data_IF_685754028534
#
_entry.id   IF_685754028534
#
_cell.length_a   1.000
_cell.length_b   1.000
_cell.length_c   1.000
_cell.angle_alpha   90.00
_cell.angle_beta   90.00
_cell.angle_gamma   90.00
#
_symmetry.space_group_name_H-M   'P 1'
#
loop_
_entity.id
_entity.type
_entity.pdbx_description
1 polymer ?
#
# COMPACT_ATOMS: atom_id res chain seq x y z
N UNK A 1 31.31 1.71 -6.30
CA UNK A 1 30.17 2.03 -5.50
C UNK A 1 29.37 0.86 -4.26
N UNK A 2 29.81 0.92 -2.72
CA UNK A 2 28.87 -0.14 -2.15
C UNK A 2 27.04 0.20 -2.60
N UNK A 3 26.21 -1.03 -2.58
CA UNK A 3 24.84 -0.76 -3.02
C UNK A 3 24.22 0.28 -2.50
N UNK A 4 24.19 1.05 -1.00
CA UNK A 4 23.69 1.81 -0.98
C UNK A 4 24.02 3.51 -1.25
N UNK A 5 25.14 3.15 -1.64
CA UNK A 5 25.38 4.54 -2.12
C UNK A 5 25.33 5.00 -3.71
N UNK A 6 25.21 3.83 -4.54
CA UNK A 6 24.22 3.75 -5.87
C UNK A 6 23.05 4.42 -5.85
N UNK A 7 22.21 3.98 -4.91
CA UNK A 7 20.38 4.21 -4.74
C UNK A 7 20.63 6.06 -4.59
N UNK A 8 19.20 6.34 -5.33
CA UNK A 8 19.11 7.44 -5.26
C UNK A 8 17.42 7.72 -4.36
N UNK A 9 16.68 8.59 -4.44
CA UNK A 9 15.99 9.05 -4.09
C UNK A 9 14.62 8.30 -3.52
N UNK A 10 14.70 8.01 -4.78
CA UNK A 10 13.42 6.83 -5.64
C UNK A 10 13.54 5.60 -4.85
N UNK A 11 14.56 4.96 -4.89
CA UNK A 11 14.73 3.71 -4.12
C UNK A 11 14.05 3.79 -2.81
N UNK A 12 14.47 4.73 -1.75
CA UNK A 12 13.99 5.28 -0.25
C UNK A 12 12.49 5.25 -0.56
N UNK A 13 11.87 5.85 -1.20
CA UNK A 13 10.59 5.85 -1.57
C UNK A 13 9.85 4.86 -1.35
N UNK A 14 9.97 4.41 -3.09
CA UNK A 14 9.86 2.79 -3.45
C UNK A 14 9.82 1.71 -2.15
N UNK A 15 10.94 1.53 -1.56
CA UNK A 15 11.49 0.59 -0.14
C UNK A 15 10.13 1.26 0.79
N UNK A 16 10.11 2.63 1.50
CA UNK A 16 9.03 2.81 1.93
C UNK A 16 7.58 2.79 1.49
N UNK A 17 6.74 2.60 0.46
CA UNK A 17 5.48 2.30 -0.48
C UNK A 17 5.70 0.75 0.24
N UNK A 18 6.51 0.22 -0.23
CA UNK A 18 6.56 -1.41 -0.16
C UNK A 18 6.39 -1.94 1.73
N UNK A 19 6.86 -0.99 2.30
CA UNK A 19 6.97 -1.33 3.88
C UNK A 19 5.61 -0.79 4.37
N UNK A 20 5.05 0.39 3.83
CA UNK A 20 3.83 0.76 4.27
C UNK A 20 2.22 -0.10 3.64
N UNK A 21 2.63 -0.80 2.68
CA UNK A 21 1.71 -1.17 1.78
C UNK A 21 1.31 -3.02 2.47
N UNK A 22 2.60 -3.41 2.74
CA UNK A 22 2.81 -4.78 3.36
C UNK A 22 2.03 -4.48 4.69
N UNK A 23 2.37 -3.40 5.88
CA UNK A 23 1.58 -3.22 7.39
C UNK A 23 0.14 -2.68 6.65
N UNK A 24 -0.43 -1.96 5.62
CA UNK A 24 -1.46 -1.76 5.04
C UNK A 24 -2.36 -3.01 5.28
N UNK A 25 -1.54 -3.87 4.30
CA UNK A 25 -2.22 -5.58 3.73
C UNK A 25 -2.41 -6.36 5.33
N UNK A 26 -1.27 -6.35 6.09
CA UNK A 26 -1.41 -6.88 7.60
C UNK A 26 -2.61 -6.09 8.12
N UNK A 27 -2.76 -5.32 8.54
CA UNK A 27 -3.58 -4.18 9.27
C UNK A 27 -5.20 -4.28 8.57
N UNK A 28 -5.12 -4.46 6.79
CA UNK A 28 -6.87 -5.04 6.54
C UNK A 28 -7.43 -6.77 6.92
N UNK A 29 -5.95 -7.56 7.31
CA UNK A 29 -6.17 -8.90 7.44
C UNK A 29 -6.82 -8.73 9.04
N UNK A 30 -5.78 -8.24 9.69
CA UNK A 30 -5.91 -8.24 11.22
C UNK A 30 -8.03 -7.61 11.23
N UNK A 31 -8.04 -6.31 10.54
CA UNK A 31 -9.23 -6.14 10.54
C UNK A 31 -10.18 -6.90 10.22
N UNK A 32 -10.36 -7.60 9.36
CA UNK A 32 -11.16 -8.48 8.64
C UNK A 32 -10.96 -9.57 9.65
N UNK A 33 -10.49 -9.84 10.94
CA UNK A 33 -10.65 -10.52 11.91
C UNK A 33 -11.50 -10.04 13.07
N UNK A 34 -11.71 -9.49 13.23
CA UNK A 34 -12.36 -8.43 14.27
C UNK A 34 -13.68 -9.13 14.19
N UNK A 35 -14.42 -8.83 15.52
CA UNK A 35 -15.66 -8.97 15.88
C UNK A 35 -16.51 -8.41 15.09
N UNK A 36 -16.58 -7.52 14.54
CA UNK A 36 -17.38 -6.57 13.93
C UNK A 36 -17.03 -7.04 12.59
N UNK A 37 -16.31 -7.02 12.14
CA UNK A 37 -15.72 -6.85 10.35
C UNK A 37 -16.00 -8.23 9.75
N UNK A 38 -15.76 -9.35 10.79
CA UNK A 38 -15.30 -10.68 10.03
C UNK A 38 -16.65 -10.82 9.17
N UNK A 39 -17.52 -10.66 9.36
CA UNK A 39 -18.72 -10.74 8.89
C UNK A 39 -18.80 -10.64 7.61
N UNK A 40 -17.93 -9.25 6.65
CA UNK A 40 -17.69 -9.62 5.98
C UNK A 40 -16.34 -9.43 4.97
N UNK A 41 -15.33 -10.02 5.61
CA UNK A 41 -14.64 -11.63 5.42
C UNK A 41 -13.65 -10.40 4.70
N UNK A 42 -12.72 -11.38 3.67
CA UNK A 42 -11.63 -10.83 2.85
C UNK A 42 -12.13 -10.58 1.59
N UNK A 43 -11.74 -9.22 1.26
CA UNK A 43 -12.66 -8.67 -0.38
C UNK A 43 -11.09 -9.41 -1.01
N UNK A 44 -11.57 -9.77 -1.64
CA UNK A 44 -10.41 -10.53 -2.90
C UNK A 44 -9.74 -9.42 -3.86
N UNK A 45 -10.52 -8.32 -4.15
CA UNK A 45 -10.24 -6.97 -5.18
C UNK A 45 -9.19 -6.12 -4.02
N UNK A 46 -9.04 -6.06 -2.79
CA UNK A 46 -8.49 -5.32 -1.97
C UNK A 46 -6.72 -6.17 -2.16
N UNK A 47 -6.74 -7.29 -1.80
CA UNK A 47 -5.82 -8.19 -1.67
C UNK A 47 -5.06 -8.16 -2.76
N UNK A 48 -5.99 -9.08 -4.16
CA UNK A 48 -4.94 -8.65 -5.23
C UNK A 48 -4.39 -7.72 -5.69
N UNK A 49 -4.80 -6.64 -5.75
CA UNK A 49 -4.25 -5.24 -5.70
C UNK A 49 -3.14 -4.76 -4.67
N UNK A 50 -3.39 -4.99 -3.95
CA UNK A 50 -2.26 -4.77 -2.48
C UNK A 50 -0.83 -5.83 -3.02
N UNK A 51 -1.37 -7.19 -2.94
CA UNK A 51 -0.35 -8.07 -3.59
C UNK A 51 0.86 -8.03 -4.83
N UNK A 52 -0.02 -7.72 -6.03
CA UNK A 52 0.40 -7.25 -7.25
C UNK A 52 1.41 -6.06 -6.83
N UNK A 53 0.80 -5.24 -6.66
CA UNK A 53 1.22 -3.61 -6.53
C UNK A 53 2.59 -3.94 -5.47
N UNK A 54 2.73 -4.51 -4.74
CA UNK A 54 3.89 -4.87 -3.59
C UNK A 54 4.98 -5.38 -4.81
N UNK A 55 4.67 -6.87 -5.83
CA UNK A 55 5.22 -7.45 -6.16
C UNK A 55 5.98 -6.63 -7.51
N UNK A 56 5.37 -5.48 -7.80
CA UNK A 56 5.19 -5.14 -9.01
C UNK A 56 6.15 -3.75 -8.34
N UNK A 57 6.35 -2.95 -7.45
CA UNK A 57 7.56 -2.33 -6.51
C UNK A 57 8.86 -3.05 -6.46
N UNK A 58 8.55 -4.30 -5.73
CA UNK A 58 10.16 -5.25 -5.72
C UNK A 58 10.63 -5.43 -7.32
N UNK A 59 10.34 -5.52 -8.23
CA UNK A 59 10.14 -5.71 -9.58
C UNK A 59 11.04 -4.29 -9.60
N UNK A 60 10.66 -3.13 -9.78
CA UNK A 60 10.46 -2.28 -10.08
C UNK A 60 12.64 -1.93 -9.39
N UNK A 61 12.57 -2.52 -8.04
CA UNK A 61 14.06 -2.04 -7.38
C UNK A 61 14.75 -2.86 -7.47
N UNK A 62 14.29 -4.07 -8.33
CA UNK A 62 15.85 -5.32 -8.51
C UNK A 62 15.67 -4.64 -9.75
N UNK A 63 14.88 -4.93 -11.16
CA UNK A 63 15.01 -4.29 -12.57
C UNK A 63 15.82 -2.98 -12.64
N UNK A 64 16.09 -2.37 -11.41
CA UNK A 64 16.61 -1.30 -12.07
C UNK A 64 17.79 -1.21 -11.42
N UNK A 65 18.26 -2.23 -10.54
CA UNK A 65 19.66 -2.40 -10.38
C UNK A 65 20.25 -3.15 -10.78
N UNK A 66 19.37 -4.24 -11.79
CA UNK A 66 20.15 -5.38 -12.08
C UNK A 66 20.65 -5.32 -13.96
N UNK A 67 19.52 -4.06 -14.54
CA UNK A 67 19.44 -4.05 -16.01
C UNK A 67 19.48 -2.29 -16.19
N UNK A 68 19.66 -1.27 -15.75
CA UNK A 68 19.84 -0.33 -15.37
C UNK A 68 17.89 0.09 -16.11
N UNK A 69 17.51 1.55 -15.59
CA UNK A 69 16.49 2.02 -16.18
C UNK A 69 16.03 1.73 -17.48
N UNK A 70 14.70 1.47 -17.62
CA UNK A 70 14.09 1.10 -19.31
C UNK A 70 12.70 1.79 -19.46
N UNK A 71 11.93 2.03 -20.21
CA UNK A 71 11.05 2.22 -20.28
C UNK A 71 9.85 1.34 -20.02
N UNK A 72 10.11 0.32 -19.59
CA UNK A 72 9.43 -0.85 -19.03
C UNK A 72 9.19 -0.70 -17.72
N UNK A 73 10.59 -0.08 -16.99
CA UNK A 73 10.51 -0.16 -15.67
C UNK A 73 9.92 1.23 -15.31
N UNK A 74 10.05 1.99 -16.03
CA UNK A 74 9.59 4.07 -15.75
C UNK A 74 7.76 3.28 -15.63
N UNK A 75 7.24 2.39 -16.58
CA UNK A 75 5.96 2.06 -16.27
C UNK A 75 5.48 1.45 -14.91
N UNK A 76 5.96 0.81 -14.46
CA UNK A 76 5.82 -0.11 -13.36
C UNK A 76 5.28 0.81 -12.09
N UNK A 77 6.12 1.77 -11.91
CA UNK A 77 5.37 2.87 -10.58
C UNK A 77 4.24 3.43 -10.97
N UNK A 78 3.76 3.63 -12.08
CA UNK A 78 2.45 4.16 -12.60
C UNK A 78 1.43 2.77 -12.57
N UNK A 79 1.81 1.94 -13.03
CA UNK A 79 0.70 0.37 -12.91
C UNK A 79 0.56 0.17 -11.17
N UNK A 80 1.88 0.56 -10.40
CA UNK A 80 1.52 -0.05 -9.07
C UNK A 80 0.88 1.13 -8.31
N UNK A 81 1.19 1.89 -9.10
CA UNK A 81 0.30 3.15 -7.99
C UNK A 81 -1.26 3.07 -8.29
N UNK A 82 -1.98 3.24 -9.58
CA UNK A 82 -3.03 3.09 -9.93
C UNK A 82 -3.58 1.65 -9.24
N UNK A 83 -2.89 0.16 -9.00
CA UNK A 83 -3.27 -0.48 -8.41
C UNK A 83 -3.80 0.00 -6.73
N UNK A 84 -2.47 0.59 -6.15
CA UNK A 84 -2.16 0.63 -4.66
C UNK A 84 -4.00 1.50 -4.73
N UNK A 85 -4.34 2.70 -5.52
CA UNK A 85 -5.35 3.89 -5.27
C UNK A 85 -6.72 3.02 -5.69
N UNK A 86 -6.71 1.88 -6.14
CA UNK A 86 -7.69 0.71 -6.20
C UNK A 86 -8.10 0.16 -5.14
N UNK A 87 -6.70 -0.46 -4.75
CA UNK A 87 -7.38 -1.44 -3.22
C UNK A 87 -7.39 -0.11 -1.85
N UNK A 88 -6.98 0.90 -2.31
CA UNK A 88 -7.60 2.10 -1.05
C UNK A 88 -8.85 2.69 -1.20
N UNK A 89 -8.98 2.87 -2.36
CA UNK A 89 -11.00 3.07 -2.67
C UNK A 89 -11.97 2.02 -2.30
N UNK A 90 -11.11 0.87 -2.55
CA UNK A 90 -11.88 -0.52 -2.28
C UNK A 90 -12.27 -0.94 -1.08
N UNK A 91 -10.75 -0.55 0.18
CA UNK A 91 -10.79 -1.03 1.08
C UNK A 91 -11.66 -0.09 1.97
N UNK A 92 -11.73 2.14 1.79
CA UNK A 92 -12.53 2.77 2.24
C UNK A 92 -14.13 2.28 1.93
N UNK A 93 -14.11 1.70 0.47
CA UNK A 93 -15.73 1.70 0.31
C UNK A 93 -15.83 -0.12 1.35
N UNK A 94 -15.14 -0.58 1.36
CA UNK A 94 -15.36 -1.97 1.79
C UNK A 94 -16.10 -2.02 3.59
N UNK A 95 -15.59 -0.30 4.34
CA UNK A 95 -15.34 -0.42 5.87
C UNK A 95 -16.28 1.07 5.78
N UNK A 96 -16.50 2.13 4.97
CA UNK A 96 -17.52 3.10 5.49
C UNK A 96 -18.80 3.26 5.80
N UNK A 97 -19.41 1.61 5.51
CA UNK A 97 -20.59 1.98 5.77
C UNK A 97 -20.60 0.83 7.64
N UNK A 98 -19.61 -0.03 7.71
CA UNK A 98 -19.37 -0.57 9.10
C UNK A 98 -19.40 1.14 10.14
N UNK A 99 -18.77 1.54 9.65
CA UNK A 99 -17.96 2.74 10.53
C UNK A 99 -18.94 3.68 10.48
N UNK A 100 -19.89 4.14 10.03
CA UNK A 100 -20.80 4.74 10.07
C UNK A 100 -21.71 4.26 11.24
N UNK A 101 -21.82 2.41 11.15
CA UNK A 101 -22.75 1.86 11.60
C UNK A 101 -22.43 2.08 13.53
N UNK A 102 -20.87 2.02 13.67
CA UNK A 102 -20.44 1.95 15.19
C UNK A 102 -20.48 3.06 15.11
N UNK A 103 -20.39 4.24 14.53
CA UNK A 103 -20.75 6.02 15.48
C UNK A 103 -21.87 5.98 15.51
N UNK A 104 -23.01 5.46 14.51
CA UNK A 104 -24.39 5.54 14.99
C UNK A 104 -25.11 5.01 16.08
N UNK A 105 -24.62 4.27 16.33
CA UNK A 105 -25.73 2.90 16.28
C UNK A 105 -24.86 1.73 17.86
N UNK A 106 -23.69 1.59 17.37
CA UNK A 106 -23.28 0.29 17.90
C UNK A 106 -21.98 0.83 18.91
N UNK A 107 -21.66 1.54 19.57
CA UNK A 107 -20.62 2.62 19.72
C UNK A 107 -20.28 2.26 21.34
N UNK A 108 -19.49 1.66 21.30
CA UNK A 108 -19.43 1.10 22.07
C UNK A 108 -17.38 0.36 22.72
N UNK A 109 -16.90 0.03 23.76
CA UNK A 109 -15.28 0.25 23.49
C UNK A 109 -14.51 -1.03 22.59
N UNK A 110 -15.20 -1.93 22.51
CA UNK A 110 -14.76 -3.01 21.39
C UNK A 110 -15.28 -2.70 19.76
N UNK A 111 -16.53 -2.37 19.63
CA UNK A 111 -16.87 -1.81 18.03
C UNK A 111 -16.01 -0.54 18.05
N UNK A 112 -15.49 0.19 19.19
CA UNK A 112 -14.64 1.74 18.57
C UNK A 112 -13.28 0.93 18.24
N UNK A 113 -12.63 -0.07 19.02
CA UNK A 113 -11.33 -0.62 18.57
C UNK A 113 -11.35 -1.60 17.26
N UNK A 114 -12.14 -2.25 16.85
CA UNK A 114 -12.52 -2.70 15.62
C UNK A 114 -12.62 -1.62 14.49
N UNK A 115 -13.07 -0.53 14.89
CA UNK A 115 -13.14 0.61 13.80
C UNK A 115 -11.92 1.57 13.68
N UNK A 116 -11.00 1.51 14.91
CA UNK A 116 -9.75 1.92 14.68
C UNK A 116 -8.57 0.90 14.08
N UNK A 117 -8.75 -0.22 14.07
CA UNK A 117 -8.18 -1.11 13.07
C UNK A 117 -8.34 -1.13 11.40
N UNK A 118 -9.62 -0.46 11.46
CA UNK A 118 -9.91 -0.33 9.94
C UNK A 118 -9.39 1.11 9.74
N UNK A 119 -9.32 1.76 10.47
CA UNK A 119 -8.69 3.48 10.27
C UNK A 119 -7.48 3.07 9.91
N UNK A 120 -6.62 2.82 11.18
CA UNK A 120 -5.17 2.26 10.67
C UNK A 120 -4.43 2.19 9.06
N UNK A 121 -5.30 0.64 9.04
CA UNK A 121 -5.15 -0.41 7.21
C UNK A 121 -5.24 1.03 6.49
N UNK A 122 -6.53 1.87 6.32
CA UNK A 122 -7.29 2.60 5.39
C UNK A 122 -5.77 4.12 5.36
N UNK A 123 -5.33 4.12 6.27
CA UNK A 123 -4.19 5.34 6.53
C UNK A 123 -2.52 4.68 6.21
N UNK A 124 -2.44 3.57 6.64
CA UNK A 124 -1.62 3.09 5.72
C UNK A 124 -1.28 2.78 4.50
N UNK A 125 -2.56 2.43 3.75
CA UNK A 125 -3.12 2.33 2.23
C UNK A 125 -2.80 3.52 1.54
N UNK A 126 -3.43 4.86 2.13
CA UNK A 126 -3.14 6.05 1.93
C UNK A 126 -1.86 6.44 1.54
N UNK A 127 -0.72 6.11 2.45
CA UNK A 127 0.63 7.11 3.05
C UNK A 127 1.51 6.02 2.16
N UNK A 128 0.68 4.82 1.62
CA UNK A 128 1.85 4.40 0.62
C UNK A 128 1.40 4.08 -1.10
N UNK A 129 0.13 4.84 -1.06
CA UNK A 129 -0.27 5.58 -2.44
C UNK A 129 0.44 7.00 -2.18
N UNK A 130 0.81 7.64 -1.52
CA UNK A 130 1.33 9.19 -1.60
C UNK A 130 2.64 8.80 -1.73
N UNK A 131 3.50 7.49 -1.08
CA UNK A 131 4.85 7.70 -1.28
C UNK A 131 5.35 7.26 -3.01
N UNK A 132 4.44 6.42 -3.48
CA UNK A 132 4.48 5.90 -4.67
C UNK A 132 4.27 6.77 -5.55
N UNK A 133 3.72 7.72 -5.54
CA UNK A 133 3.24 8.97 -6.33
C UNK A 133 4.59 9.65 -6.48
N UNK A 134 4.96 9.97 -5.11
CA UNK A 134 6.59 10.98 -4.97
C UNK A 134 7.30 10.42 -5.08
N UNK A 135 8.03 8.82 -5.29
CA UNK A 135 8.68 7.99 -5.77
C UNK A 135 9.09 7.96 -6.81
N UNK A 136 7.64 8.07 -7.91
CA UNK A 136 7.52 7.90 -8.78
C UNK A 136 8.34 8.87 -10.11
N UNK A 137 8.62 10.36 -9.31
CA UNK A 137 8.93 10.89 -9.64
C UNK A 137 10.80 11.07 -9.89
N UNK A 138 11.40 10.19 -9.06
CA UNK A 138 12.47 10.34 -8.79
C UNK A 138 13.22 8.89 -9.46
N UNK A 139 14.31 8.75 -10.00
CA UNK A 139 15.31 7.08 -10.15
C UNK A 139 15.30 6.53 -9.04
N UNK A 140 15.77 5.40 -9.64
CA UNK A 140 15.99 4.40 -8.24
C UNK A 140 17.73 4.37 -8.20
N UNK A 141 18.07 4.39 -9.14
CA UNK A 141 19.84 4.08 -9.24
C UNK A 141 20.39 5.95 -9.97
N UNK A 142 21.31 5.90 -9.02
CA UNK A 142 22.05 7.38 -9.79
C UNK A 142 22.68 7.35 -10.88
N UNK A 143 22.58 8.49 -11.94
CA UNK A 143 23.09 8.20 -13.31
C UNK A 143 24.29 8.14 -13.07
N UNK A 144 25.69 7.10 -13.43
CA UNK A 144 26.41 6.99 -13.31
C UNK A 144 27.10 8.22 -14.37
N UNK A 145 27.88 10.06 -13.81
CA UNK A 145 28.72 10.33 -14.06
C UNK A 145 30.25 9.70 -14.65
#
# INVERSE_FOLDING_TARGET
>A
MSFLKKQSVGFYFIILTVILAVAGTIAYLINCGTDYFSNLGINSGIMACLIIAIILELVMVIGSNTMGQNRLLDLIPVVSGALLMVAFALFVSARVAGIASIMSFERNASTMSDMMSAVVGIVLCFLAVLFNIVGSFFKVVKDEK
#
